data_IF_965449216541
#
_entry.id   IF_965449216541
#
_cell.length_a   1.000
_cell.length_b   1.000
_cell.length_c   1.000
_cell.angle_alpha   90.00
_cell.angle_beta   90.00
_cell.angle_gamma   90.00
#
_symmetry.space_group_name_H-M   'P 1'
#
loop_
_entity.id
_entity.type
_entity.pdbx_description
1 polymer ?
#
# COMPACT_ATOMS: atom_id res chain seq x y z
N UNK A 1 38.88 51.18 -8.73
CA UNK A 1 38.75 50.25 -8.24
C UNK A 1 37.47 49.83 -8.47
N UNK A 2 36.91 48.80 -9.65
CA UNK A 2 35.46 48.68 -9.71
C UNK A 2 35.19 47.15 -9.17
N UNK A 3 34.81 46.32 -8.13
CA UNK A 3 34.09 45.54 -7.44
C UNK A 3 33.21 44.70 -8.44
N UNK A 4 33.61 43.53 -8.94
CA UNK A 4 32.20 42.98 -10.15
C UNK A 4 31.77 42.23 -9.03
N UNK A 5 30.65 42.50 -8.69
CA UNK A 5 28.94 41.50 -8.36
C UNK A 5 29.57 40.16 -9.29
N UNK A 6 29.68 38.95 -9.12
CA UNK A 6 28.99 38.10 -9.55
C UNK A 6 28.04 37.64 -8.81
N UNK A 7 26.46 37.83 -9.94
CA UNK A 7 25.70 36.81 -9.32
C UNK A 7 24.90 35.57 -9.83
N UNK A 8 25.71 34.82 -9.39
CA UNK A 8 25.35 33.04 -9.40
C UNK A 8 23.92 33.07 -9.26
N UNK A 9 22.86 33.09 -10.60
CA UNK A 9 21.60 33.03 -10.28
C UNK A 9 21.63 31.36 -9.89
N UNK A 10 21.17 30.85 -8.51
CA UNK A 10 20.69 29.53 -8.82
C UNK A 10 19.39 29.43 -9.34
N UNK A 11 19.50 29.10 -10.20
CA UNK A 11 18.31 28.27 -11.45
C UNK A 11 17.34 27.27 -10.19
N UNK A 12 16.52 27.51 -9.25
CA UNK A 12 15.74 26.33 -9.10
C UNK A 12 14.84 25.85 -10.15
N UNK A 13 15.42 24.73 -10.95
CA UNK A 13 14.53 24.24 -11.54
C UNK A 13 13.85 23.90 -10.83
N UNK A 14 12.37 23.67 -10.84
CA UNK A 14 11.14 22.75 -10.30
C UNK A 14 11.73 21.14 -10.83
N UNK A 15 11.19 20.41 -9.81
CA UNK A 15 11.28 19.39 -10.05
C UNK A 15 10.13 18.60 -10.51
N UNK A 16 10.08 18.54 -11.48
CA UNK A 16 8.44 18.18 -12.43
C UNK A 16 8.81 16.84 -11.64
N UNK A 17 7.51 16.26 -10.73
CA UNK A 17 7.50 14.85 -10.16
C UNK A 17 6.68 14.31 -11.19
N UNK A 18 7.21 13.24 -11.65
CA UNK A 18 6.67 12.33 -12.85
C UNK A 18 6.34 11.63 -12.20
N UNK A 19 4.80 11.56 -12.52
CA UNK A 19 3.94 9.96 -11.71
C UNK A 19 4.78 9.16 -12.75
N UNK A 20 5.32 7.80 -11.58
CA UNK A 20 5.61 6.59 -12.38
C UNK A 20 5.03 6.14 -13.27
N UNK A 21 5.60 5.66 -14.71
CA UNK A 21 4.80 5.43 -15.46
C UNK A 21 3.99 4.07 -14.98
N UNK A 22 3.01 3.79 -15.22
CA UNK A 22 2.21 2.57 -14.67
C UNK A 22 2.85 0.99 -15.68
N UNK A 23 3.59 0.20 -14.99
CA UNK A 23 4.19 -1.13 -15.72
C UNK A 23 3.11 -1.64 -16.44
N UNK A 24 3.62 -2.37 -17.64
CA UNK A 24 2.86 -3.00 -18.53
C UNK A 24 2.01 -4.53 -17.38
N UNK A 25 1.04 -3.90 -18.07
CA UNK A 25 0.28 -5.43 -17.57
C UNK A 25 -0.23 -5.53 -15.92
N UNK A 26 -0.03 -4.05 -15.16
CA UNK A 26 -0.42 -3.84 -13.93
C UNK A 26 -1.32 -2.58 -13.90
N UNK A 27 -1.93 -2.99 -12.73
CA UNK A 27 -3.55 -2.02 -13.07
C UNK A 27 -2.96 -1.50 -11.83
N UNK A 28 -3.69 -0.14 -11.65
CA UNK A 28 -4.05 1.08 -9.98
C UNK A 28 -4.96 0.49 -9.40
N UNK A 29 -6.32 -0.05 -10.07
CA UNK A 29 -7.27 -0.48 -9.62
C UNK A 29 -7.67 -1.62 -10.05
N UNK A 30 -8.36 -2.63 -9.37
CA UNK A 30 -9.22 -3.93 -9.67
C UNK A 30 -10.57 -3.91 -9.37
N UNK A 31 -11.57 -4.84 -10.54
CA UNK A 31 -12.80 -4.55 -9.94
C UNK A 31 -13.11 -6.41 -9.83
N UNK A 32 -13.53 -7.01 -8.77
CA UNK A 32 -13.87 -8.28 -8.72
C UNK A 32 -15.10 -8.72 -8.15
N UNK A 33 -15.73 -9.54 -9.26
CA UNK A 33 -17.07 -10.21 -8.89
C UNK A 33 -16.67 -11.76 -8.29
N UNK A 34 -16.76 -11.31 -7.08
CA UNK A 34 -17.20 -12.81 -6.18
C UNK A 34 -18.82 -12.76 -5.13
N UNK A 35 -19.23 -14.01 -5.45
CA UNK A 35 -20.42 -14.58 -4.92
C UNK A 35 -21.75 -13.17 -5.66
N UNK A 36 -22.17 -13.31 -6.77
CA UNK A 36 -22.36 -11.97 -7.29
C UNK A 36 -22.05 -10.82 -7.00
N UNK A 37 -21.22 -10.26 -6.34
CA UNK A 37 -21.11 -8.84 -5.90
C UNK A 37 -19.63 -8.73 -6.44
N UNK A 38 -20.29 -6.97 -6.93
CA UNK A 38 -18.60 -6.27 -7.25
C UNK A 38 -18.08 -5.72 -6.40
N UNK A 39 -16.43 -6.15 -5.80
CA UNK A 39 -16.38 -5.77 -4.85
C UNK A 39 -14.84 -4.37 -5.60
N UNK A 40 -14.29 -3.62 -5.18
CA UNK A 40 -12.98 -2.69 -6.04
C UNK A 40 -11.61 -3.18 -5.10
N UNK A 41 -10.56 -3.38 -5.26
CA UNK A 41 -9.34 -3.13 -5.01
C UNK A 41 -8.70 -1.60 -4.94
N UNK A 42 -8.29 -0.75 -4.31
CA UNK A 42 -7.49 -0.24 -4.63
C UNK A 42 -8.73 1.17 -5.05
N UNK A 43 -7.88 2.38 -6.10
CA UNK A 43 -6.66 2.52 -6.15
C UNK A 43 -5.52 3.16 -4.62
N UNK A 44 -4.31 2.57 -4.56
CA UNK A 44 -3.44 3.07 -3.36
C UNK A 44 -2.51 3.73 -3.70
N UNK A 45 -2.02 5.04 -3.61
CA UNK A 45 -0.88 5.86 -4.05
C UNK A 45 0.47 4.75 -4.49
N UNK A 46 0.76 4.85 -5.78
CA UNK A 46 1.93 4.61 -6.19
C UNK A 46 1.93 2.58 -6.26
N UNK A 47 0.73 1.93 -5.78
CA UNK A 47 0.87 0.48 -5.89
C UNK A 47 0.06 0.05 -7.46
N UNK A 48 0.47 -0.82 -7.63
CA UNK A 48 -0.04 -1.33 -8.86
C UNK A 48 0.14 -2.73 -8.70
N UNK A 49 -0.72 -3.86 -9.23
CA UNK A 49 -1.28 -4.73 -9.24
C UNK A 49 -1.69 -5.90 -10.60
N UNK A 50 -0.89 -7.21 -10.72
CA UNK A 50 -0.76 -7.75 -11.94
C UNK A 50 -1.13 -8.92 -11.57
N UNK A 51 -1.86 -9.70 -12.34
CA UNK A 51 -2.86 -11.05 -12.09
C UNK A 51 -1.58 -12.14 -12.54
N UNK A 52 -0.95 -13.09 -11.75
CA UNK A 52 -0.01 -13.77 -11.81
C UNK A 52 -0.92 -15.17 -12.93
N UNK A 53 -1.67 -15.28 -13.32
CA UNK A 53 -2.37 -16.40 -14.39
C UNK A 53 -3.48 -15.23 -15.08
N UNK A 54 -3.07 -15.24 -16.29
CA UNK A 54 -4.59 -14.27 -17.06
C UNK A 54 -5.01 -13.39 -16.68
N UNK A 55 -6.64 -13.82 -16.21
CA UNK A 55 -7.49 -12.66 -15.51
C UNK A 55 -7.82 -13.66 -13.95
N UNK A 56 -7.35 -14.41 -13.63
CA UNK A 56 -7.41 -14.64 -12.12
C UNK A 56 -6.79 -13.86 -11.10
N UNK A 57 -7.84 -13.36 -11.31
CA UNK A 57 -7.42 -12.32 -9.85
C UNK A 57 -7.32 -13.07 -8.12
N UNK A 58 -7.09 -14.38 -7.87
CA UNK A 58 -7.45 -14.65 -6.56
C UNK A 58 -5.78 -14.77 -6.42
N UNK A 59 -4.34 -14.39 -7.26
CA UNK A 59 -3.15 -13.83 -6.82
C UNK A 59 -2.60 -13.16 -8.03
N UNK A 60 -1.79 -12.36 -7.09
CA UNK A 60 -1.17 -11.40 -8.12
C UNK A 60 0.27 -10.87 -7.32
N UNK A 61 0.60 -10.22 -8.76
CA UNK A 61 2.12 -9.92 -7.83
C UNK A 61 1.73 -8.59 -8.03
N UNK A 62 2.56 -7.66 -7.26
CA UNK A 62 2.40 -5.86 -6.69
C UNK A 62 3.31 -5.36 -7.18
N UNK A 63 3.42 -3.83 -7.31
CA UNK A 63 4.61 -2.70 -7.02
C UNK A 63 4.37 -1.95 -6.91
N UNK A 64 5.18 -0.91 -5.39
CA UNK A 64 4.96 -0.05 -4.83
C UNK A 64 5.98 1.01 -5.00
N UNK A 65 5.70 2.26 -5.99
CA UNK A 65 6.87 3.32 -6.02
C UNK A 65 6.60 4.02 -5.06
N UNK A 66 7.04 5.28 -4.93
CA UNK A 66 6.81 6.18 -3.69
C UNK A 66 6.70 7.72 -4.93
N UNK A 67 5.42 7.58 -5.47
CA UNK A 67 4.47 7.95 -5.84
C UNK A 67 4.35 9.30 -4.77
N UNK A 68 5.31 10.60 -5.40
CA UNK A 68 5.00 11.89 -5.01
C UNK A 68 5.67 12.05 -3.38
N UNK A 69 6.34 10.88 -2.99
CA UNK A 69 7.24 10.89 -1.86
C UNK A 69 6.03 10.48 -1.10
N UNK A 70 5.09 10.09 -1.43
CA UNK A 70 4.09 9.05 -0.29
C UNK A 70 4.50 8.37 1.05
N UNK A 71 5.33 8.16 0.58
CA UNK A 71 5.50 6.41 1.52
C UNK A 71 7.32 6.79 2.63
N UNK A 72 7.84 7.85 1.83
CA UNK A 72 9.31 8.11 2.12
C UNK A 72 9.74 9.12 1.58
N UNK A 73 10.01 10.76 2.22
CA UNK A 73 11.02 11.93 1.89
C UNK A 73 12.26 11.87 1.66
N UNK A 74 12.83 10.09 2.42
CA UNK A 74 14.37 9.55 1.83
C UNK A 74 14.59 9.61 0.49
N UNK A 75 13.66 9.23 -0.49
CA UNK A 75 14.03 8.27 -1.50
C UNK A 75 13.56 9.88 -2.73
N UNK A 76 13.80 9.61 -3.45
CA UNK A 76 13.28 10.63 -4.75
C UNK A 76 11.81 9.95 -5.33
N UNK A 77 11.02 10.73 -5.74
CA UNK A 77 9.68 10.30 -6.63
C UNK A 77 9.89 9.55 -7.39
N UNK A 78 8.68 8.26 -7.67
CA UNK A 78 9.15 6.96 -8.52
C UNK A 78 10.15 6.24 -8.40
N UNK A 79 10.98 6.06 -6.99
CA UNK A 79 11.98 4.75 -6.71
C UNK A 79 10.97 3.98 -6.14
N UNK A 80 10.96 2.39 -6.71
CA UNK A 80 10.54 1.39 -6.44
C UNK A 80 10.94 1.34 -4.92
N UNK A 81 9.93 0.89 -3.92
CA UNK A 81 9.99 1.00 -2.86
C UNK A 81 9.50 -0.62 -2.04
N UNK A 82 8.51 -1.29 -2.82
CA UNK A 82 8.27 -2.58 -2.58
C UNK A 82 7.58 -3.47 -3.45
N UNK A 83 7.95 -4.82 -3.72
CA UNK A 83 7.56 -5.56 -4.75
C UNK A 83 6.54 -6.80 -3.76
N UNK A 84 5.88 -7.20 -4.08
CA UNK A 84 5.60 -8.66 -3.31
C UNK A 84 4.09 -9.44 -4.40
N UNK A 85 3.79 -10.07 -3.40
CA UNK A 85 2.58 -10.99 -3.53
C UNK A 85 1.31 -10.43 -3.54
N UNK A 86 0.20 -10.48 -3.63
CA UNK A 86 -1.32 -10.59 -2.89
C UNK A 86 -2.20 -11.89 -3.32
N UNK A 87 -2.73 -12.56 -2.16
CA UNK A 87 -3.75 -13.85 -2.09
C UNK A 87 -5.00 -12.88 -2.09
N UNK A 88 -5.86 -13.29 -2.23
CA UNK A 88 -7.22 -13.21 -1.91
C UNK A 88 -7.83 -14.28 -1.12
N UNK A 89 -8.56 -13.72 -0.39
CA UNK A 89 -9.19 -14.29 0.85
C UNK A 89 -10.53 -13.24 1.51
N UNK A 90 -11.27 -14.40 2.54
CA UNK A 90 -12.67 -13.87 3.39
C UNK A 90 -12.28 -14.03 4.61
N UNK A 91 -12.54 -12.85 5.35
CA UNK A 91 -12.39 -13.16 6.65
C UNK A 91 -13.63 -13.28 6.99
N UNK A 92 -13.64 -14.56 8.71
CA UNK A 92 -14.85 -14.50 8.55
C UNK A 92 -15.08 -13.64 9.66
N UNK A 93 -16.27 -13.41 9.52
CA UNK A 93 -17.94 -12.08 10.59
C UNK A 93 -17.83 -12.66 11.61
N UNK A 94 -16.53 -12.79 12.57
CA UNK A 94 -16.86 -12.66 14.09
C UNK A 94 -17.09 -11.66 14.73
N UNK A 95 -17.09 -10.60 14.28
CA UNK A 95 -17.20 -9.05 14.76
C UNK A 95 -16.93 -7.77 13.85
N UNK A 96 -17.96 -6.97 13.97
CA UNK A 96 -18.19 -5.66 13.05
C UNK A 96 -17.12 -5.50 12.95
N UNK A 97 -16.48 -4.62 11.39
CA UNK A 97 -15.81 -4.01 10.92
C UNK A 97 -15.84 -2.19 11.58
N UNK A 98 -14.43 -1.96 12.15
CA UNK A 98 -14.58 -1.05 12.57
C UNK A 98 -15.28 0.61 11.93
N UNK A 99 -15.43 1.21 12.51
CA UNK A 99 -16.08 2.65 11.87
C UNK A 99 -15.63 3.00 10.96
N UNK A 100 -16.35 3.53 9.98
CA UNK A 100 -15.79 4.76 8.92
C UNK A 100 -15.55 6.13 9.30
N UNK A 101 -14.30 6.39 9.92
CA UNK A 101 -14.11 7.39 9.99
C UNK A 101 -12.80 8.00 9.17
N UNK A 102 -12.55 7.21 8.47
CA UNK A 102 -10.99 7.33 7.24
C UNK A 102 -11.54 6.86 6.32
N UNK A 103 -10.97 6.88 5.70
CA UNK A 103 -11.13 6.58 3.95
C UNK A 103 -10.76 4.80 4.55
N UNK A 104 -9.38 4.63 5.01
CA UNK A 104 -9.14 3.53 5.69
C UNK A 104 -8.75 3.05 7.10
N UNK A 105 -9.28 1.81 7.51
CA UNK A 105 -9.44 1.79 8.80
C UNK A 105 -8.33 0.97 9.12
N UNK A 106 -7.00 0.97 9.96
CA UNK A 106 -6.75 0.05 10.47
C UNK A 106 -6.95 -0.87 11.70
N UNK A 107 -6.32 -2.32 12.17
CA UNK A 107 -6.44 -3.11 12.97
C UNK A 107 -5.01 -3.87 13.25
N UNK A 108 -4.25 -3.66 13.92
CA UNK A 108 -3.20 -4.08 14.16
C UNK A 108 -3.05 -4.93 14.44
N UNK A 109 -2.57 -6.07 14.41
CA UNK A 109 -2.52 -7.73 14.81
C UNK A 109 -3.09 -8.28 16.26
N UNK A 110 -1.97 -7.39 17.24
CA UNK A 110 -2.51 -7.30 18.24
C UNK A 110 -3.90 -7.31 18.95
N UNK A 111 -4.94 -5.96 18.09
CA UNK A 111 -6.55 -6.46 18.54
C UNK A 111 -7.29 -6.95 17.58
N UNK A 112 -6.84 -8.07 16.56
CA UNK A 112 -7.50 -7.86 15.40
C UNK A 112 -7.85 -9.70 15.97
N UNK A 113 -8.94 -9.90 15.79
CA UNK A 113 -9.32 -11.61 15.97
C UNK A 113 -8.73 -12.28 15.39
N UNK A 114 -8.52 -13.37 16.32
CA UNK A 114 -7.61 -14.15 15.85
C UNK A 114 -7.77 -15.30 14.72
N UNK A 115 -9.29 -15.71 14.14
CA UNK A 115 -9.99 -15.93 13.16
C UNK A 115 -9.50 -15.47 11.99
N UNK A 116 -9.24 -13.96 11.89
CA UNK A 116 -8.90 -13.35 10.64
C UNK A 116 -7.48 -13.79 10.89
N UNK A 117 -6.60 -13.41 11.64
CA UNK A 117 -5.20 -14.03 11.04
C UNK A 117 -4.98 -15.91 11.11
N UNK A 118 -5.78 -16.12 11.19
CA UNK A 118 -5.80 -17.43 10.47
C UNK A 118 -6.08 -17.73 9.35
N UNK A 119 -6.53 -16.92 8.81
CA UNK A 119 -6.83 -17.09 6.89
C UNK A 119 -5.55 -16.40 6.02
N UNK A 120 -4.17 -15.98 6.48
CA UNK A 120 -3.06 -15.93 6.12
C UNK A 120 -3.22 -17.26 5.60
N UNK A 121 -2.29 -16.69 4.04
CA UNK A 121 -1.66 -17.76 3.35
C UNK A 121 -0.50 -18.29 4.15
N UNK A 122 0.20 -19.52 3.31
CA UNK A 122 1.05 -20.11 3.66
C UNK A 122 2.18 -19.20 3.08
N UNK A 123 3.45 -18.72 3.15
CA UNK A 123 4.24 -19.01 4.85
C UNK A 123 3.72 -17.91 6.03
N UNK A 124 2.32 -17.85 6.93
CA UNK A 124 1.52 -17.11 7.58
C UNK A 124 2.28 -15.86 8.40
N UNK A 125 3.95 -15.97 8.42
CA UNK A 125 4.67 -14.79 9.05
C UNK A 125 5.22 -13.76 7.96
N UNK A 126 5.05 -14.12 6.20
CA UNK A 126 5.15 -13.15 5.27
C UNK A 126 4.13 -12.66 4.72
N UNK A 127 3.21 -13.53 5.16
CA UNK A 127 1.80 -12.13 4.79
C UNK A 127 1.20 -11.50 5.59
N UNK A 128 1.74 -10.75 6.29
CA UNK A 128 1.18 -9.28 7.64
C UNK A 128 0.68 -8.83 7.35
N UNK A 129 0.18 -8.11 5.86
CA UNK A 129 -0.63 -7.40 5.66
C UNK A 129 -2.24 -7.47 4.83
N UNK A 130 -3.44 -7.24 5.53
CA UNK A 130 -4.52 -7.71 4.76
C UNK A 130 -4.40 -6.19 4.63
N UNK A 131 -5.47 -6.05 3.11
CA UNK A 131 -5.79 -4.99 2.60
C UNK A 131 -7.63 -5.12 2.11
N UNK A 132 -8.90 -4.61 2.56
CA UNK A 132 -10.05 -5.00 2.07
C UNK A 132 -10.40 -4.31 0.77
N UNK A 133 -11.20 -5.29 0.19
CA UNK A 133 -11.92 -4.79 -1.02
C UNK A 133 -13.05 -3.83 -0.28
N UNK A 134 -13.67 -2.94 -1.40
CA UNK A 134 -14.85 -2.37 -0.89
C UNK A 134 -15.72 -2.01 -2.11
N UNK A 135 -17.12 -1.61 -1.89
CA UNK A 135 -18.24 -1.48 -2.66
C UNK A 135 -18.91 -0.22 -1.99
N UNK A 136 -20.09 -0.10 -2.78
CA UNK A 136 -20.83 1.09 -2.29
C UNK A 136 -21.23 1.46 -0.83
N UNK A 137 -21.67 -0.35 -0.01
CA UNK A 137 -21.92 0.30 1.36
C UNK A 137 -20.78 0.06 2.16
N UNK A 138 -19.31 0.47 1.27
CA UNK A 138 -18.33 0.42 1.97
C UNK A 138 -17.20 -0.98 1.81
N UNK A 139 -16.51 -0.87 3.50
CA UNK A 139 -15.27 -1.73 3.29
C UNK A 139 -15.90 -3.41 3.49
N UNK A 140 -15.85 -4.45 3.09
CA UNK A 140 -15.79 -5.98 2.88
C UNK A 140 -15.10 -6.42 3.96
N UNK A 141 -15.29 -8.00 4.09
CA UNK A 141 -14.51 -8.70 5.12
C UNK A 141 -13.82 -9.45 3.51
N UNK A 142 -13.60 -9.09 2.76
CA UNK A 142 -12.95 -9.70 1.38
C UNK A 142 -12.06 -9.28 0.77
N UNK A 143 -10.84 -9.10 0.82
CA UNK A 143 -9.40 -9.01 0.12
C UNK A 143 -8.71 -9.27 0.08
N UNK A 144 -6.90 -9.06 -0.21
CA UNK A 144 -5.94 -9.61 -0.38
C UNK A 144 -5.26 -9.58 1.06
N UNK A 145 -4.10 -10.31 1.27
CA UNK A 145 -3.49 -10.52 1.85
C UNK A 145 -1.92 -10.82 1.49
N UNK A 146 -0.95 -9.39 1.67
CA UNK A 146 -0.04 -9.06 0.76
C UNK A 146 1.13 -9.50 1.63
N UNK A 147 1.91 -9.99 1.03
CA UNK A 147 3.40 -10.23 1.04
C UNK A 147 4.77 -8.85 0.96
N UNK A 148 5.07 -8.47 1.00
CA UNK A 148 5.69 -7.11 1.09
C UNK A 148 7.13 -7.90 1.28
N UNK A 149 8.18 -6.99 -0.39
CA UNK A 149 9.19 -7.27 0.14
C UNK A 149 10.01 -6.15 -0.35
N UNK A 150 10.74 -5.31 0.20
CA UNK A 150 11.22 -4.05 0.30
C UNK A 150 12.39 -3.96 -0.96
N UNK A 151 12.13 -3.22 -2.08
CA UNK A 151 13.06 -3.62 -3.44
C UNK A 151 14.54 -2.46 -2.83
N UNK A 152 14.03 -1.37 -1.68
CA UNK A 152 15.46 -0.86 -1.61
C UNK A 152 15.49 -0.35 0.17
N UNK A 153 16.36 0.45 1.03
CA UNK A 153 16.10 0.29 2.04
C UNK A 153 15.43 1.92 2.41
N UNK A 154 14.96 2.12 3.14
CA UNK A 154 14.82 3.31 3.34
C UNK A 154 13.29 3.44 4.57
N UNK A 155 13.26 4.63 5.52
CA UNK A 155 12.22 4.94 6.44
C UNK A 155 10.90 5.16 5.72
N UNK A 156 9.67 4.19 6.56
CA UNK A 156 9.08 4.06 5.79
C UNK A 156 8.12 5.43 7.09
N UNK A 157 8.01 6.53 6.34
CA UNK A 157 7.46 7.42 7.64
C UNK A 157 6.56 8.70 7.00
N UNK A 158 5.80 7.93 5.77
CA UNK A 158 4.44 8.39 5.36
C UNK A 158 4.99 9.98 4.34
N UNK A 159 6.14 9.98 3.84
CA UNK A 159 6.76 11.34 3.49
C UNK A 159 6.68 12.60 4.69
N UNK A 160 7.43 11.94 5.78
CA UNK A 160 7.22 12.91 6.71
C UNK A 160 5.97 13.14 7.29
N UNK A 161 4.83 12.52 7.20
CA UNK A 161 3.97 13.10 8.20
C UNK A 161 3.50 12.04 9.89
N UNK A 162 4.31 11.30 9.61
CA UNK A 162 4.43 10.34 10.75
C UNK A 162 5.37 10.33 11.24
N UNK A 163 5.88 10.33 12.77
CA UNK A 163 6.81 10.08 13.50
C UNK A 163 7.45 8.54 13.90
N UNK A 164 8.63 8.77 14.71
CA UNK A 164 8.16 7.38 15.30
C UNK A 164 7.72 6.81 16.13
N UNK A 165 6.51 7.57 16.62
CA UNK A 165 5.76 6.57 17.75
C UNK A 165 4.48 6.03 16.89
N UNK A 166 4.47 6.52 15.38
CA UNK A 166 3.55 5.72 14.83
C UNK A 166 4.11 4.44 14.69
N UNK A 167 2.45 3.82 14.51
CA UNK A 167 2.89 2.12 14.66
C UNK A 167 2.93 1.47 13.01
N UNK A 168 2.99 2.47 11.96
CA UNK A 168 3.49 2.62 10.56
C UNK A 168 5.13 2.94 10.27
N UNK A 169 5.39 3.83 11.27
CA UNK A 169 6.91 4.26 11.32
C UNK A 169 7.82 2.73 11.25
N UNK A 170 8.51 2.83 9.92
CA UNK A 170 9.63 1.31 10.46
C UNK A 170 10.98 1.47 9.29
N UNK A 171 11.61 0.63 9.37
CA UNK A 171 13.02 0.78 8.68
C UNK A 171 12.36 -0.54 7.60
N UNK A 172 12.40 -0.30 6.65
CA UNK A 172 11.53 -1.13 5.19
C UNK A 172 14.03 -1.61 4.69
N UNK A 173 13.95 -2.58 4.57
CA UNK A 173 15.12 -3.57 4.52
C UNK A 173 15.19 -4.44 3.54
N UNK A 174 15.48 -4.57 2.08
CA UNK A 174 15.46 -6.08 1.38
C UNK A 174 15.86 -7.15 1.86
N UNK A 175 15.35 -8.32 1.91
CA UNK A 175 14.94 -9.29 2.53
C UNK A 175 14.50 -9.41 3.81
N UNK A 176 13.83 -8.14 4.50
CA UNK A 176 13.22 -8.19 6.08
C UNK A 176 11.76 -7.69 5.85
N UNK A 177 11.38 -8.33 4.89
CA UNK A 177 9.60 -8.00 4.28
C UNK A 177 8.76 -8.47 5.57
N UNK A 178 8.96 -9.51 6.39
CA UNK A 178 8.04 -9.57 7.64
C UNK A 178 8.70 -8.73 8.92
N UNK A 179 9.44 -7.23 8.69
CA UNK A 179 9.10 -6.75 9.41
C UNK A 179 8.17 -5.18 8.97
N UNK A 180 7.34 -5.75 7.80
CA UNK A 180 6.51 -4.36 7.87
C UNK A 180 5.52 -4.76 8.56
N UNK A 181 4.31 -3.64 9.16
CA UNK A 181 3.66 -3.45 9.82
C UNK A 181 2.26 -4.62 9.79
N UNK A 182 2.17 -5.56 10.80
CA UNK A 182 0.81 -6.76 11.14
C UNK A 182 -0.66 -5.99 11.19
N UNK A 183 -0.84 -5.80 10.01
CA UNK A 183 -1.80 -4.74 10.50
C UNK A 183 -2.80 -5.05 9.15
N UNK A 184 -4.53 -4.92 9.69
CA UNK A 184 -5.38 -5.71 9.06
C UNK A 184 -5.99 -4.13 8.35
N UNK A 185 -5.98 -3.81 6.95
CA UNK A 185 -6.78 -2.56 6.68
C UNK A 185 -8.21 -2.41 6.00
N UNK A 186 -9.14 -1.71 6.78
CA UNK A 186 -10.28 -2.19 6.18
C UNK A 186 -10.62 -0.39 5.17
N UNK A 187 -10.66 -0.87 3.34
CA UNK A 187 -10.54 0.63 2.73
C UNK A 187 -12.36 0.52 2.89
N UNK A 188 -13.09 1.75 3.00
CA UNK A 188 -14.26 2.37 2.31
C UNK A 188 -14.20 3.09 0.94
N UNK A 189 -13.25 2.90 0.08
CA UNK A 189 -12.97 3.10 -1.08
C UNK A 189 -12.59 4.84 -1.01
N UNK A 190 -11.94 5.49 -2.32
CA UNK A 190 -11.87 6.79 -2.73
C UNK A 190 -12.88 7.72 -2.47
N UNK A 191 -13.45 8.08 -0.93
CA UNK A 191 -15.08 8.86 -0.83
C UNK A 191 -15.66 9.56 -2.32
N UNK A 192 -16.74 10.16 -2.19
CA UNK A 192 -17.63 11.21 -2.85
C UNK A 192 -17.05 12.33 -2.07
N UNK A 193 -15.49 12.86 -1.93
CA UNK A 193 -15.11 13.95 -2.16
C UNK A 193 -14.69 14.78 -2.98
#
# INVERSE_FOLDING_TARGET
MIFRALIVGLLLLPTVTIAAEMPRGYYAKLEISVDGQRLIFGPFVGYYFKPVHGNDLKKLTFRCYNERQFYTDQLPAGTLLFTGEAQFRSLPQVRDLPPRNARIEPVFFGNAPQQWLQTRPAPKNEFVHFHSTYNAAGPSYKGYWLRHQPATSFIYNMGGRIDQDSPLYHQAEPGAGQRFPHIIEFDAGPGPY
#
